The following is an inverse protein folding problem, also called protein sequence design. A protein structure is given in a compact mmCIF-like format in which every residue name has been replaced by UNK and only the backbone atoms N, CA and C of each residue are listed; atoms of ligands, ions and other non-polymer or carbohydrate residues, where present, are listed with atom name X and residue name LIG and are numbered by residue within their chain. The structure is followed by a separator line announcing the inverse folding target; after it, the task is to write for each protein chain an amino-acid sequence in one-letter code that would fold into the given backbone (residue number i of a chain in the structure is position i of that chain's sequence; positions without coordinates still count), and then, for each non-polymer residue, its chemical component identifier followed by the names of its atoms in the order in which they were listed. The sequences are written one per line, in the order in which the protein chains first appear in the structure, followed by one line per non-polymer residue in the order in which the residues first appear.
data_IF_318168447406
#
_entry.id   IF_318168447406
#
_cell.length_a   1.000
_cell.length_b   1.000
_cell.length_c   1.000
_cell.angle_alpha   90.00
_cell.angle_beta   90.00
_cell.angle_gamma   90.00
#
_symmetry.space_group_name_H-M   'P 1'
#
loop_
_entity.id
_entity.type
_entity.pdbx_description
1 polymer ?
#
# COMPACT_ATOMS: atom_id res chain seq x y z
N UNK A 1 20.37 -15.26 -28.69
CA UNK A 1 19.88 -15.68 -26.98
C UNK A 1 19.95 -14.12 -26.80
N UNK A 2 18.89 -13.80 -26.18
CA UNK A 2 18.97 -12.16 -25.56
C UNK A 2 18.53 -12.32 -23.55
N UNK A 3 20.24 -12.39 -23.44
CA UNK A 3 19.95 -12.41 -22.27
C UNK A 3 19.44 -11.44 -20.99
N UNK A 4 17.86 -11.80 -20.81
CA UNK A 4 16.48 -10.73 -20.13
C UNK A 4 17.85 -10.41 -18.62
N UNK A 5 17.66 -8.85 -19.39
CA UNK A 5 18.62 -8.20 -18.03
C UNK A 5 17.95 -8.47 -16.53
N UNK A 6 18.71 -8.94 -15.78
CA UNK A 6 17.95 -9.47 -14.09
C UNK A 6 17.29 -8.33 -13.48
N UNK A 7 16.38 -9.06 -13.34
CA UNK A 7 15.04 -7.66 -12.38
C UNK A 7 15.78 -6.96 -12.06
N UNK A 8 15.66 -5.66 -11.61
CA UNK A 8 15.91 -5.26 -10.46
C UNK A 8 14.67 -4.76 -9.59
N UNK A 9 15.30 -4.87 -8.14
CA UNK A 9 14.47 -5.03 -6.57
C UNK A 9 14.07 -3.69 -6.53
N UNK A 10 12.90 -3.30 -6.61
CA UNK A 10 11.81 -2.23 -6.23
C UNK A 10 11.18 -2.79 -4.63
N UNK A 11 11.28 -1.58 -3.32
CA UNK A 11 12.02 -1.70 -2.18
C UNK A 11 10.86 -0.29 -1.67
N UNK A 12 10.02 -0.57 -0.79
CA UNK A 12 9.88 0.07 -0.51
C UNK A 12 9.87 -0.05 1.04
N UNK A 13 9.38 1.24 1.33
CA UNK A 13 9.59 1.17 3.42
C UNK A 13 8.29 0.88 3.96
N UNK A 14 8.16 -0.10 5.13
CA UNK A 14 6.75 -0.45 5.28
C UNK A 14 6.17 0.00 6.74
N UNK A 15 5.18 0.98 6.74
CA UNK A 15 5.60 1.57 8.65
C UNK A 15 3.74 1.65 8.50
N UNK A 16 3.92 2.63 9.35
CA UNK A 16 2.29 3.40 10.06
C UNK A 16 2.47 4.21 10.75
N UNK A 17 1.30 5.17 11.01
CA UNK A 17 1.59 6.27 12.03
C UNK A 17 1.26 6.27 13.29
N UNK A 18 1.89 5.63 14.10
CA UNK A 18 1.59 4.79 15.08
C UNK A 18 3.01 4.54 15.79
N UNK A 19 2.70 3.83 17.09
CA UNK A 19 3.82 3.14 18.02
C UNK A 19 4.30 2.04 17.18
N UNK A 20 3.37 1.05 17.96
CA UNK A 20 2.97 -0.38 17.26
C UNK A 20 2.49 -1.06 16.03
N UNK A 21 4.22 -1.53 15.18
CA UNK A 21 3.15 -2.03 13.91
C UNK A 21 3.51 -3.31 13.62
N UNK A 22 3.38 -4.20 13.19
CA UNK A 22 3.61 -5.88 12.89
C UNK A 22 4.20 -6.04 13.95
N UNK A 23 5.43 -5.77 14.41
CA UNK A 23 6.21 -6.19 15.41
C UNK A 23 5.97 -5.66 16.87
N UNK A 24 5.33 -6.39 17.42
CA UNK A 24 4.49 -5.68 17.86
C UNK A 24 5.73 -5.81 19.74
N UNK A 25 5.35 -4.94 20.42
CA UNK A 25 6.58 -5.23 21.81
C UNK A 25 8.23 -4.38 21.78
N UNK A 26 8.58 -4.19 20.42
CA UNK A 26 9.80 -3.37 20.13
C UNK A 26 9.97 -2.12 20.48
N UNK A 27 8.71 -1.34 21.02
CA UNK A 27 8.90 0.19 21.14
C UNK A 27 9.22 0.16 22.69
N UNK A 28 9.50 -0.96 23.48
CA UNK A 28 10.15 -1.20 25.01
C UNK A 28 11.75 -0.86 24.58
N UNK A 29 12.28 -1.34 23.64
CA UNK A 29 13.38 -1.51 23.37
C UNK A 29 14.18 -0.07 23.09
N UNK A 30 15.36 -0.37 24.16
CA UNK A 30 15.88 0.89 24.08
C UNK A 30 16.18 1.73 23.47
N UNK A 31 17.03 1.57 22.03
CA UNK A 31 17.05 2.36 20.73
C UNK A 31 15.77 2.77 20.07
N UNK A 32 14.92 1.96 20.19
CA UNK A 32 13.60 2.42 19.67
C UNK A 32 13.24 3.90 19.53
N UNK A 33 12.72 4.53 18.91
CA UNK A 33 12.18 5.77 18.75
C UNK A 33 10.87 5.92 18.49
N UNK A 34 10.17 5.07 18.18
CA UNK A 34 8.42 5.29 17.75
C UNK A 34 7.60 5.71 18.52
N UNK A 35 7.99 6.05 19.67
CA UNK A 35 6.93 6.95 20.52
C UNK A 35 7.12 8.17 19.99
N UNK A 36 8.15 8.57 18.84
CA UNK A 36 8.31 9.69 18.72
C UNK A 36 7.31 10.08 17.01
N UNK A 37 6.18 9.27 16.95
CA UNK A 37 5.32 9.28 15.91
C UNK A 37 4.50 10.45 15.79
N UNK A 38 4.44 11.22 17.05
CA UNK A 38 3.88 12.21 16.57
C UNK A 38 4.30 13.99 16.60
N UNK A 39 5.70 13.17 16.49
CA UNK A 39 6.35 14.25 15.87
C UNK A 39 7.41 14.65 14.65
N UNK A 40 6.95 15.16 13.92
CA UNK A 40 7.02 15.74 12.52
C UNK A 40 8.16 15.61 11.84
N UNK A 41 8.73 16.17 12.73
CA UNK A 41 10.86 15.53 12.54
C UNK A 41 11.24 13.84 12.66
N UNK A 42 10.31 13.39 13.00
CA UNK A 42 10.45 11.42 13.56
C UNK A 42 10.50 11.49 11.27
N UNK A 43 9.01 12.00 10.90
CA UNK A 43 8.36 11.63 9.51
C UNK A 43 9.61 12.48 8.61
N UNK A 44 10.01 13.27 8.67
CA UNK A 44 10.93 13.92 7.91
C UNK A 44 12.36 13.52 7.53
N UNK A 45 12.97 13.25 8.79
CA UNK A 45 14.02 12.73 9.29
C UNK A 45 14.21 10.78 8.15
N UNK A 46 12.86 10.10 8.59
CA UNK A 46 12.46 8.86 8.13
C UNK A 46 12.99 9.37 6.29
N UNK A 47 11.88 10.15 5.91
CA UNK A 47 11.68 10.23 4.47
C UNK A 47 13.23 10.69 4.18
N UNK A 48 14.21 11.52 4.53
CA UNK A 48 15.13 11.72 4.28
C UNK A 48 16.24 10.61 3.96
N UNK A 49 16.16 9.49 5.43
CA UNK A 49 17.05 8.73 5.33
C UNK A 49 16.40 7.57 3.71
N UNK A 50 15.51 7.25 3.39
CA UNK A 50 15.00 6.76 2.32
C UNK A 50 15.21 6.82 1.85
N UNK A 51 15.50 8.25 1.31
CA UNK A 51 15.74 8.60 -0.08
C UNK A 51 16.79 8.88 -0.17
N UNK A 52 17.50 8.42 0.89
CA UNK A 52 19.46 8.35 0.87
C UNK A 52 19.75 7.22 0.20
N UNK A 53 19.05 6.27 0.77
CA UNK A 53 18.74 4.51 0.72
C UNK A 53 18.18 4.36 -0.75
N UNK A 54 17.65 5.27 -1.60
CA UNK A 54 17.55 4.81 -2.63
C UNK A 54 15.98 4.30 -2.71
N UNK A 55 15.12 4.26 -1.54
CA UNK A 55 13.99 3.64 -1.64
C UNK A 55 13.03 4.08 -2.47
N UNK A 56 12.16 3.04 -3.23
CA UNK A 56 10.62 3.63 -4.19
C UNK A 56 9.73 4.54 -3.52
N UNK A 57 9.38 3.86 -2.40
CA UNK A 57 8.33 4.76 -1.39
C UNK A 57 8.23 4.19 0.05
N UNK A 58 7.99 5.04 0.48
CA UNK A 58 7.22 4.75 1.88
C UNK A 58 5.72 4.69 1.89
N UNK A 59 5.65 3.25 1.97
CA UNK A 59 4.05 2.78 1.92
C UNK A 59 3.85 2.87 3.86
N UNK A 60 2.87 3.71 4.07
CA UNK A 60 2.16 3.93 5.20
C UNK A 60 0.97 3.52 5.32
N UNK A 61 0.88 1.87 6.07
CA UNK A 61 -0.62 1.90 6.38
C UNK A 61 -1.23 2.67 7.46
N UNK A 62 -3.26 2.18 7.43
CA UNK A 62 -3.75 2.92 8.59
C UNK A 62 -5.06 2.10 8.28
N UNK A 63 -5.07 2.43 9.51
CA UNK A 63 -6.42 1.65 9.93
C UNK A 63 -7.52 2.30 10.62
N UNK A 64 -8.55 2.21 10.89
CA UNK A 64 -9.57 2.74 11.10
C UNK A 64 -10.24 1.77 11.74
N UNK A 65 -10.42 2.41 13.64
CA UNK A 65 -10.71 1.89 14.59
C UNK A 65 -10.00 1.23 15.40
N UNK A 66 -10.37 0.53 16.36
CA UNK A 66 -9.42 -0.23 17.47
C UNK A 66 -9.66 -1.99 17.28
N UNK A 67 -8.69 -2.73 17.48
CA UNK A 67 -8.63 -4.23 18.01
C UNK A 67 -8.87 -4.37 19.63
N UNK A 68 -10.20 -4.29 19.50
CA UNK A 68 -10.70 -4.71 20.67
C UNK A 68 -11.93 -6.30 20.98
N UNK A 69 -11.54 -7.17 20.58
CA UNK A 69 -11.51 -8.54 20.14
C UNK A 69 -11.00 -9.12 21.57
N UNK A 70 -9.73 -9.37 21.22
CA UNK A 70 -8.88 -10.02 22.46
C UNK A 70 -9.57 -9.85 23.73
N UNK A 71 -10.03 -10.79 24.65
CA UNK A 71 -10.24 -10.23 26.09
C UNK A 71 -11.70 -9.63 26.19
N UNK A 72 -12.65 -9.26 24.85
CA UNK A 72 -13.48 -7.99 24.91
C UNK A 72 -13.30 -7.01 25.03
N UNK A 73 -12.13 -6.28 24.92
CA UNK A 73 -11.35 -5.29 25.62
C UNK A 73 -10.08 -4.34 24.99
N UNK A 74 -10.09 -3.07 25.09
CA UNK A 74 -9.17 -2.56 24.51
C UNK A 74 -7.75 -2.59 25.74
N UNK A 75 -7.82 -3.28 26.67
CA UNK A 75 -6.66 -2.86 27.62
C UNK A 75 -5.25 -3.35 27.15
N UNK A 76 -4.92 -4.30 26.68
CA UNK A 76 -3.90 -4.51 25.85
C UNK A 76 -3.83 -4.09 24.99
N UNK A 77 -4.39 -3.86 23.70
CA UNK A 77 -4.25 -2.67 22.59
C UNK A 77 -3.41 -1.71 23.42
N UNK A 78 -4.11 -0.62 24.34
CA UNK A 78 -3.53 0.42 24.68
C UNK A 78 -1.97 0.30 25.58
N UNK A 79 -2.07 -0.78 26.23
CA UNK A 79 -1.06 -1.12 27.23
C UNK A 79 0.11 -1.51 26.19
N UNK A 80 0.12 -2.43 25.07
CA UNK A 80 0.81 -2.25 24.27
C UNK A 80 1.07 -1.54 22.71
N UNK A 81 0.04 -1.33 22.93
CA UNK A 81 0.52 0.48 21.70
C UNK A 81 0.18 -0.87 20.47
N UNK A 82 -0.79 -1.30 20.44
CA UNK A 82 -0.89 -2.40 18.99
C UNK A 82 -1.64 -1.41 18.19
N UNK A 83 -0.93 -0.58 17.40
CA UNK A 83 -1.38 0.21 16.73
C UNK A 83 -2.65 1.22 16.68
N UNK A 84 -2.48 1.84 18.12
CA UNK A 84 -3.50 2.49 19.00
C UNK A 84 -1.93 3.42 20.37
N UNK A 85 -2.08 4.98 20.34
CA UNK A 85 -2.88 5.67 19.40
C UNK A 85 -1.95 5.25 17.96
N UNK A 86 -3.53 6.09 16.73
CA UNK A 86 -2.50 6.63 15.41
C UNK A 86 -2.97 7.83 14.73
N UNK A 87 -2.32 7.93 14.19
CA UNK A 87 -2.92 9.06 13.12
C UNK A 87 -3.45 8.90 11.80
N UNK A 88 -3.99 9.98 11.29
CA UNK A 88 -3.88 10.38 9.95
C UNK A 88 -2.63 9.98 8.62
N UNK A 89 -2.53 9.39 7.93
CA UNK A 89 -0.99 9.28 7.60
C UNK A 89 -0.65 10.30 6.17
N UNK A 90 -2.24 10.72 5.84
CA UNK A 90 -2.11 11.95 4.49
C UNK A 90 -1.70 13.28 5.28
N UNK A 91 -1.83 13.17 6.36
CA UNK A 91 -1.62 14.19 6.97
C UNK A 91 0.31 14.43 7.03
N UNK A 92 1.09 13.75 6.99
CA UNK A 92 2.32 13.89 6.83
C UNK A 92 3.12 14.14 5.47
N UNK A 93 2.34 13.45 4.48
CA UNK A 93 2.71 13.57 3.39
C UNK A 93 3.54 14.75 3.12
N UNK A 94 2.49 16.16 2.70
CA UNK A 94 3.05 17.68 2.06
C UNK A 94 4.43 17.53 3.20
N UNK A 95 4.70 17.09 4.42
CA UNK A 95 5.72 17.33 4.98
C UNK A 95 7.43 16.85 4.44
N UNK A 96 6.83 15.56 4.43
CA UNK A 96 8.26 14.83 3.97
C UNK A 96 8.36 15.13 2.44
N UNK A 97 7.11 15.29 1.99
CA UNK A 97 7.76 15.59 0.12
C UNK A 97 8.29 17.02 0.26
N UNK A 98 8.03 18.01 1.28
CA UNK A 98 8.85 19.15 1.17
C UNK A 98 10.82 18.94 1.43
N UNK A 99 10.92 17.67 2.28
CA UNK A 99 12.41 17.54 2.36
C UNK A 99 12.90 16.35 1.23
N UNK A 100 12.19 15.93 0.23
CA UNK A 100 12.42 15.13 -0.50
C UNK A 100 12.01 15.67 -2.03
N UNK A 101 12.77 14.88 -2.76
CA UNK A 101 12.66 14.71 -4.02
C UNK A 101 12.61 13.63 -5.30
N UNK A 102 12.01 12.83 -4.60
CA UNK A 102 12.44 11.39 -5.59
C UNK A 102 11.76 10.31 -4.95
N UNK A 103 11.24 10.28 -3.62
CA UNK A 103 10.82 9.34 -2.53
C UNK A 103 9.10 9.17 -2.81
N UNK A 104 8.96 8.38 -3.28
CA UNK A 104 6.82 8.42 -3.20
C UNK A 104 6.47 8.19 -1.83
N UNK A 105 5.18 7.89 -2.06
CA UNK A 105 3.92 7.94 -0.83
C UNK A 105 3.08 7.33 -0.98
N UNK A 106 3.25 5.99 -0.74
CA UNK A 106 1.68 5.60 -1.02
C UNK A 106 1.14 5.23 0.52
N UNK A 107 -0.20 6.03 0.57
CA UNK A 107 -0.62 6.42 1.88
C UNK A 107 -2.18 5.24 1.92
N UNK A 108 -2.20 4.51 2.57
CA UNK A 108 -3.59 3.57 2.87
C UNK A 108 -4.59 4.65 3.57
N UNK A 109 -6.21 4.59 2.58
CA UNK A 109 -6.96 5.40 3.22
C UNK A 109 -8.44 4.23 2.72
N UNK A 110 -8.91 4.08 4.26
CA UNK A 110 -10.30 3.36 3.86
C UNK A 110 -11.42 4.11 2.99
N UNK A 111 -11.60 3.81 1.88
CA UNK A 111 -13.07 4.03 1.29
C UNK A 111 -14.36 3.65 2.04
N UNK A 112 -14.62 3.06 2.62
CA UNK A 112 -15.87 2.59 3.57
C UNK A 112 -16.18 3.88 4.08
N UNK A 113 -15.41 4.77 4.71
CA UNK A 113 -15.36 6.24 5.63
C UNK A 113 -15.17 7.38 5.02
N UNK A 114 -15.02 7.32 3.41
CA UNK A 114 -14.56 8.44 3.13
C UNK A 114 -15.48 9.19 2.14
N UNK A 115 -15.86 9.95 1.68
CA UNK A 115 -16.65 11.03 0.03
C UNK A 115 -15.93 10.81 -0.68
N UNK A 116 -16.19 9.91 -1.83
CA UNK A 116 -15.44 10.19 -3.02
C UNK A 116 -15.12 11.45 -3.57
N UNK A 117 -15.63 12.42 -3.62
CA UNK A 117 -15.43 13.88 -3.61
C UNK A 117 -14.28 14.65 -2.96
N UNK A 118 -14.73 13.99 -1.55
CA UNK A 118 -13.83 14.90 -0.60
C UNK A 118 -12.33 14.38 -0.94
N UNK A 119 -12.15 12.89 -0.86
CA UNK A 119 -11.04 11.80 -1.08
C UNK A 119 -10.42 12.33 -2.78
N UNK A 120 -10.94 12.42 -3.77
CA UNK A 120 -10.08 12.68 -4.58
C UNK A 120 -9.75 14.01 -4.81
N UNK A 121 -10.39 15.14 -4.23
CA UNK A 121 -9.70 16.10 -4.02
C UNK A 121 -8.36 15.86 -3.57
N UNK A 122 -8.66 15.74 -1.75
CA UNK A 122 -7.25 15.46 -1.40
C UNK A 122 -6.44 15.06 -2.21
N UNK A 123 -6.40 13.76 -2.84
CA UNK A 123 -5.71 12.84 -3.57
C UNK A 123 -4.99 13.80 -4.58
N UNK A 124 -5.69 14.54 -5.15
CA UNK A 124 -5.14 15.52 -6.18
C UNK A 124 -4.17 16.53 -6.00
N UNK A 125 -4.71 16.98 -4.55
CA UNK A 125 -3.63 17.94 -3.85
C UNK A 125 -2.32 17.99 -3.67
N UNK A 126 -2.69 16.67 -3.18
CA UNK A 126 -1.45 15.66 -2.50
C UNK A 126 -0.57 15.13 -3.78
N UNK A 127 -0.78 15.13 -4.98
CA UNK A 127 -0.42 14.65 -6.43
C UNK A 127 0.51 16.36 -6.95
N UNK A 128 -0.32 17.07 -6.42
CA UNK A 128 0.50 18.69 -7.09
C UNK A 128 1.59 18.93 -5.91
N UNK A 129 1.09 18.68 -4.66
CA UNK A 129 2.34 19.04 -3.84
C UNK A 129 3.49 18.57 -4.31
N UNK A 130 3.11 16.83 -4.02
CA UNK A 130 4.00 16.26 -4.24
C UNK A 130 4.65 15.53 -5.71
N UNK A 131 4.86 16.39 -6.43
CA UNK A 131 5.18 16.31 -8.05
C UNK A 131 4.93 14.99 -8.36
N UNK A 132 3.82 14.24 -8.45
CA UNK A 132 3.68 13.39 -8.96
C UNK A 132 3.83 12.21 -8.06
N UNK A 133 3.86 12.16 -6.91
CA UNK A 133 4.72 11.26 -5.97
C UNK A 133 3.72 10.25 -5.31
N UNK A 134 2.30 10.90 -5.02
CA UNK A 134 1.39 10.26 -4.31
C UNK A 134 0.60 8.82 -4.59
N UNK A 135 0.65 7.64 -4.16
CA UNK A 135 0.15 6.72 -4.37
C UNK A 135 -1.00 6.15 -2.98
N UNK A 136 -2.01 5.67 -3.65
CA UNK A 136 -3.41 5.22 -2.86
C UNK A 136 -3.14 3.76 -2.32
N UNK A 137 -3.56 3.26 -1.24
CA UNK A 137 -3.30 1.95 -0.87
C UNK A 137 -5.39 1.64 -0.66
N UNK A 138 -5.69 0.97 -1.05
CA UNK A 138 -6.91 0.54 -1.20
C UNK A 138 -7.37 0.04 -0.35
N UNK A 139 -8.20 0.03 1.02
CA UNK A 139 -8.93 -1.28 1.75
C UNK A 139 -10.45 -0.68 1.60
N UNK A 140 -10.84 -1.79 2.09
CA UNK A 140 -12.12 -1.76 1.92
C UNK A 140 -12.76 -2.17 3.92
N UNK A 141 -11.54 -2.29 4.93
CA UNK A 141 -11.46 -2.24 6.11
C UNK A 141 -12.28 -3.69 6.28
N UNK A 142 -11.69 -4.20 7.77
CA UNK A 142 -12.17 -5.51 8.34
C UNK A 142 -12.47 -5.53 9.83
N UNK A 143 -12.73 -4.03 10.68
CA UNK A 143 -12.83 -3.80 11.69
C UNK A 143 -14.63 -3.19 12.49
N UNK A 144 -15.10 -4.10 12.73
CA UNK A 144 -16.01 -3.57 13.36
C UNK A 144 -16.63 -2.69 14.37
N UNK A 145 -15.09 -2.67 14.81
CA UNK A 145 -15.10 -0.87 15.80
C UNK A 145 -15.11 0.21 15.02
N UNK A 146 -14.38 0.11 13.89
CA UNK A 146 -14.19 0.96 12.61
C UNK A 146 -15.92 1.69 12.22
N UNK A 147 -17.02 -0.01 12.27
CA UNK A 147 -18.07 0.60 11.74
C UNK A 147 -18.89 1.35 12.65
N UNK A 148 -19.10 1.46 14.57
CA UNK A 148 -19.38 1.88 15.25
C UNK A 148 -18.60 3.27 16.07
N UNK A 149 -17.68 3.54 15.59
CA UNK A 149 -17.18 5.05 15.44
C UNK A 149 -17.87 5.67 14.31
N UNK A 150 -18.32 5.66 13.02
CA UNK A 150 -19.07 5.90 12.06
C UNK A 150 -20.59 5.79 12.03
N UNK A 151 -21.17 5.30 13.37
CA UNK A 151 -22.81 5.66 13.63
C UNK A 151 -22.88 3.88 13.02
N UNK A 152 -22.78 3.19 12.13
CA UNK A 152 -23.32 2.11 11.61
C UNK A 152 -22.99 1.15 12.58
N UNK A 153 -24.12 -0.36 12.27
CA UNK A 153 -24.54 -0.95 12.93
C UNK A 153 -23.29 -2.19 12.70
N UNK A 154 -22.41 -2.44 12.75
CA UNK A 154 -21.36 -3.90 12.47
C UNK A 154 -20.76 -3.59 10.80
N UNK A 155 -19.59 -4.40 10.70
CA UNK A 155 -19.39 -4.43 9.22
C UNK A 155 -20.22 -5.12 7.89
N UNK A 156 -20.05 -4.21 7.05
CA UNK A 156 -21.34 -4.57 5.70
C UNK A 156 -20.72 -6.08 5.44
N UNK A 157 -21.56 -6.41 4.47
CA UNK A 157 -21.12 -7.88 4.07
C UNK A 157 -19.43 -7.65 3.09
N UNK A 158 -19.23 -8.67 3.00
CA UNK A 158 -17.59 -8.42 2.23
C UNK A 158 -17.45 -7.92 0.97
N UNK A 159 -18.63 -8.97 -0.15
CA UNK A 159 -18.38 -8.45 -1.08
C UNK A 159 -19.31 -7.14 -1.87
N UNK A 160 -20.70 -6.74 -0.81
CA UNK A 160 -20.81 -5.33 -0.70
C UNK A 160 -19.89 -4.38 -0.44
N UNK A 161 -18.92 -4.84 0.28
CA UNK A 161 -17.96 -3.24 0.29
C UNK A 161 -17.05 -3.32 -1.17
N UNK A 162 -17.23 -4.13 -1.94
CA UNK A 162 -16.17 -4.37 -3.11
C UNK A 162 -16.77 -3.74 -3.79
N UNK A 163 -18.29 -3.77 -4.03
CA UNK A 163 -19.46 -3.41 -5.04
C UNK A 163 -19.16 -1.58 -4.94
N UNK A 164 -19.59 -1.15 -3.44
CA UNK A 164 -19.33 0.04 -3.00
C UNK A 164 -17.98 0.67 -3.50
N UNK A 165 -16.94 0.35 -3.59
CA UNK A 165 -15.69 0.10 -3.77
C UNK A 165 -15.35 0.38 -5.14
N UNK A 166 -16.15 -0.44 -6.07
CA UNK A 166 -15.92 0.06 -7.42
C UNK A 166 -16.89 1.11 -7.88
N UNK A 167 -17.95 1.48 -7.48
CA UNK A 167 -18.54 3.09 -7.23
C UNK A 167 -18.02 3.82 -7.28
N UNK A 168 -17.57 3.96 -6.05
CA UNK A 168 -16.07 5.11 -5.34
C UNK A 168 -15.12 5.36 -6.19
N UNK A 169 -14.56 4.12 -6.72
CA UNK A 169 -13.39 4.37 -7.94
C UNK A 169 -13.56 4.97 -9.11
N UNK A 170 -14.77 4.59 -9.28
CA UNK A 170 -15.55 4.72 -10.76
C UNK A 170 -15.63 6.20 -10.92
N UNK A 171 -16.12 6.87 -9.79
CA UNK A 171 -16.50 8.23 -9.14
C UNK A 171 -14.91 8.96 -9.12
N UNK A 172 -14.48 8.59 -8.45
CA UNK A 172 -12.91 9.16 -8.81
C UNK A 172 -12.09 9.58 -9.85
N UNK A 173 -12.70 8.70 -10.77
CA UNK A 173 -11.71 8.51 -12.42
C UNK A 173 -12.63 9.48 -12.55
N UNK A 174 -14.00 9.63 -12.86
CA UNK A 174 -15.00 10.69 -13.25
C UNK A 174 -13.99 12.08 -13.05
N UNK A 175 -14.09 12.42 -11.43
CA UNK A 175 -13.20 13.27 -11.03
C UNK A 175 -11.84 13.51 -11.84
N UNK A 176 -10.89 12.84 -11.62
CA UNK A 176 -9.63 12.79 -11.48
C UNK A 176 -9.05 13.06 -13.35
N UNK A 177 -10.02 12.06 -13.89
CA UNK A 177 -9.81 12.17 -15.70
C UNK A 177 -10.81 13.14 -16.72
N UNK A 178 -11.95 12.34 -15.89
CA UNK A 178 -13.28 13.40 -16.88
C UNK A 178 -13.58 15.05 -16.31
N UNK A 179 -12.88 15.44 -15.66
CA UNK A 179 -13.71 16.42 -15.07
C UNK A 179 -12.75 18.02 -15.88
N UNK A 180 -11.51 17.22 -16.26
CA UNK A 180 -10.36 18.53 -17.06
C UNK A 180 -9.82 18.09 -18.00
N UNK A 181 -9.27 18.59 -19.11
CA UNK A 181 -8.87 18.67 -20.76
C UNK A 181 -7.42 18.64 -20.23
N UNK A 182 -6.33 18.37 -20.24
CA UNK A 182 -5.35 18.53 -20.32
C UNK A 182 -4.17 20.06 -19.97
N UNK A 183 -4.74 20.43 -21.04
CA UNK A 183 -4.62 21.45 -21.64
C UNK A 183 -5.27 23.21 -21.47
N UNK A 184 -6.31 22.53 -20.50
CA UNK A 184 -7.31 23.39 -19.89
C UNK A 184 -7.09 24.59 -19.34
N UNK A 185 -5.65 24.98 -18.34
CA UNK A 185 -5.04 25.88 -17.79
C UNK A 185 -4.33 26.57 -19.01
N UNK A 186 -4.68 27.78 -19.04
CA UNK A 186 -4.16 28.88 -20.21
C UNK A 186 -3.01 29.89 -19.16
N UNK A 187 -3.77 30.04 -17.92
CA UNK A 187 -2.64 31.15 -17.05
C UNK A 187 -2.41 32.58 -18.04
N UNK A 188 -3.02 32.67 -18.88
CA UNK A 188 -2.57 33.87 -19.96
C UNK A 188 -3.26 35.04 -19.19
N UNK A 189 -2.30 36.02 -18.83
CA UNK A 189 -2.37 37.19 -17.85
C UNK A 189 -2.56 38.55 -19.11
N UNK A 190 -2.62 38.31 -20.20
CA UNK A 190 -2.61 39.58 -20.95
C UNK A 190 -3.97 39.11 -21.38
N UNK A 191 -4.83 38.01 -21.53
CA UNK A 191 -6.19 37.80 -22.08
C UNK A 191 -7.24 37.82 -20.60
N UNK A 192 -6.66 37.69 -19.32
CA UNK A 192 -7.15 37.80 -18.72
C UNK A 192 -7.90 36.57 -18.33
N UNK A 193 -7.33 35.30 -19.03
CA UNK A 193 -7.70 34.01 -18.87
C UNK A 193 -7.11 33.16 -18.23
N UNK A 194 -7.60 32.29 -17.13
CA UNK A 194 -6.69 31.51 -16.44
C UNK A 194 -7.08 29.69 -16.50
N UNK A 195 -8.01 29.70 -17.29
CA UNK A 195 -8.73 28.49 -17.71
C UNK A 195 -9.75 28.51 -19.18
N UNK A 196 -9.36 27.87 -19.49
CA UNK A 196 -10.50 28.01 -20.59
C UNK A 196 -11.67 26.72 -20.05
N UNK A 197 -12.91 27.67 -19.93
CA UNK A 197 -14.25 27.03 -19.40
C UNK A 197 -14.36 26.02 -20.39
N UNK A 198 -14.31 25.63 -22.08
CA UNK A 198 -14.98 25.00 -22.89
C UNK A 198 -14.48 23.49 -22.64
N UNK A 199 -13.11 23.27 -21.56
CA UNK A 199 -12.34 22.32 -21.42
C UNK A 199 -12.67 21.83 -20.12
N UNK A 200 -13.40 22.20 -19.52
CA UNK A 200 -14.04 21.67 -18.18
C UNK A 200 -15.44 21.46 -17.88
N UNK A 201 -15.47 19.86 -17.28
CA UNK A 201 -16.69 19.33 -17.90
C UNK A 201 -16.60 19.19 -16.74
N UNK A 202 -18.96 18.78 -16.65
CA UNK A 202 -19.42 18.53 -15.05
C UNK A 202 -19.17 16.85 -15.29
N UNK A 203 -18.68 16.83 -13.79
CA UNK A 203 -19.47 15.21 -13.58
C UNK A 203 -20.86 15.23 -13.03
N UNK A 204 -21.15 14.17 -14.06
CA UNK A 204 -22.63 13.60 -13.64
C UNK A 204 -22.55 12.02 -12.84
N UNK A 205 -23.20 11.66 -12.23
CA UNK A 205 -23.23 10.18 -11.54
C UNK A 205 -24.39 10.37 -10.49
N UNK A 206 -25.04 8.83 -10.73
CA UNK A 206 -26.18 8.80 -10.28
C UNK A 206 -25.90 7.00 -10.11
N UNK A 207 -25.26 6.49 -8.77
CA UNK A 207 -25.17 5.34 -8.91
C UNK A 207 -25.82 4.98 -7.36
N UNK A 208 -25.46 3.51 -7.08
CA UNK A 208 -26.15 2.28 -6.35
C UNK A 208 -26.52 3.45 -4.86
N UNK A 209 -24.74 3.72 -4.50
CA UNK A 209 -23.88 4.13 -3.38
C UNK A 209 -23.92 5.82 -3.32
N UNK A 210 -23.58 5.76 -4.38
CA UNK A 210 -23.33 7.53 -4.17
C UNK A 210 -23.91 8.54 -5.42
N UNK A 211 -23.90 9.93 -5.25
CA UNK A 211 -24.36 11.23 -6.86
C UNK A 211 -22.99 12.07 -6.54
N UNK A 212 -23.77 12.22 -7.84
CA UNK A 212 -22.56 13.54 -7.42
C UNK A 212 -22.83 14.50 -8.97
N UNK A 213 -22.67 15.60 -8.48
CA UNK A 213 -23.07 16.61 -10.09
C UNK A 213 -22.13 18.13 -9.88
N UNK A 214 -21.34 18.40 -10.83
CA UNK A 214 -20.86 19.13 -10.49
C UNK A 214 -19.51 19.27 -11.05
N UNK A 215 -18.12 20.53 -11.42
CA UNK A 215 -17.13 20.69 -11.76
C UNK A 215 -16.17 19.88 -10.54
N UNK A 216 -15.45 19.58 -10.73
CA UNK A 216 -14.06 18.65 -10.04
C UNK A 216 -13.42 20.28 -9.78
N UNK A 217 -13.10 21.09 -9.03
CA UNK A 217 -12.57 22.08 -7.91
C UNK A 217 -10.91 21.71 -8.61
N UNK A 218 -10.38 20.73 -8.58
CA UNK A 218 -9.02 20.81 -8.70
C UNK A 218 -8.08 20.48 -10.15
N UNK A 219 -7.17 20.89 -10.58
CA UNK A 219 -6.85 21.47 -12.11
C UNK A 219 -6.07 19.48 -12.05
N UNK A 220 -6.00 19.63 -13.54
CA UNK A 220 -5.08 18.09 -13.74
C UNK A 220 -3.68 18.19 -12.76
N UNK A 221 -3.62 17.24 -12.46
CA UNK A 221 -2.10 16.87 -11.60
C UNK A 221 -1.11 16.09 -12.44
N UNK A 222 -0.23 16.17 -12.18
CA UNK A 222 1.10 14.98 -12.73
C UNK A 222 0.54 13.64 -13.36
N UNK A 223 0.14 12.95 -12.13
CA UNK A 223 -0.49 11.72 -12.11
C UNK A 223 -1.88 11.33 -12.65
N UNK A 224 -3.09 12.37 -12.50
CA UNK A 224 -4.19 12.61 -12.60
C UNK A 224 -5.02 11.64 -11.51
N UNK A 225 -4.57 10.16 -11.87
CA UNK A 225 -4.90 9.29 -10.46
C UNK A 225 -3.58 8.93 -9.84
N UNK A 226 -3.84 8.81 -8.77
CA UNK A 226 -2.64 8.44 -7.72
C UNK A 226 -2.09 6.98 -8.91
N UNK A 227 -1.03 6.19 -7.74
CA UNK A 227 -0.63 4.99 -7.84
C UNK A 227 -1.83 4.12 -7.49
N UNK A 228 -1.86 3.19 -7.64
CA UNK A 228 -3.45 2.19 -6.94
C UNK A 228 -2.52 0.98 -6.61
N UNK A 229 -2.48 1.06 -5.13
CA UNK A 229 -2.09 -0.07 -4.66
C UNK A 229 -3.21 -1.23 -4.31
N UNK A 230 -3.19 -1.91 -3.45
CA UNK A 230 -3.99 -3.09 -3.24
C UNK A 230 -3.74 -4.08 -2.57
N UNK A 231 -4.02 -4.56 -1.35
CA UNK A 231 -3.55 -5.72 -0.67
C UNK A 231 -4.70 -6.96 -0.69
N UNK A 232 -5.41 -7.22 -1.46
CA UNK A 232 -6.62 -8.52 -1.52
C UNK A 232 -6.68 -9.76 -1.64
N UNK A 233 -6.53 -10.33 -0.73
CA UNK A 233 -5.98 -11.57 -1.08
C UNK A 233 -7.77 -12.90 -1.31
N UNK A 234 -9.06 -12.25 -1.04
CA UNK A 234 -9.72 -12.84 -1.50
C UNK A 234 -10.06 -12.77 -2.52
N UNK A 235 -11.04 -13.75 -3.53
CA UNK A 235 -11.16 -14.15 -4.70
C UNK A 235 -11.79 -12.81 -5.47
N UNK A 236 -12.55 -12.09 -4.53
CA UNK A 236 -13.51 -10.49 -5.20
C UNK A 236 -12.41 -9.82 -4.71
N UNK A 237 -11.42 -9.77 -3.98
CA UNK A 237 -10.47 -8.61 -3.33
C UNK A 237 -9.36 -8.84 -4.61
N UNK A 238 -8.77 -10.09 -5.14
CA UNK A 238 -8.16 -10.28 -6.32
C UNK A 238 -8.61 -10.04 -7.66
N UNK A 239 -10.14 -9.99 -8.04
CA UNK A 239 -10.73 -9.55 -9.16
C UNK A 239 -10.40 -7.90 -8.99
N UNK A 240 -11.24 -7.63 -8.12
CA UNK A 240 -10.80 -5.96 -8.18
C UNK A 240 -9.23 -5.66 -8.01
N UNK A 241 -8.20 -6.30 -7.46
CA UNK A 241 -7.36 -5.66 -8.13
C UNK A 241 -6.41 -5.98 -9.00
N UNK A 242 -7.42 -7.10 -9.76
CA UNK A 242 -6.30 -7.09 -11.10
C UNK A 242 -7.02 -6.29 -12.08
N UNK A 243 -8.35 -5.89 -11.98
CA UNK A 243 -8.88 -4.80 -12.52
C UNK A 243 -7.99 -3.41 -12.55
N UNK A 244 -7.93 -2.86 -11.04
CA UNK A 244 -7.21 -1.43 -10.71
C UNK A 244 -6.39 -1.28 -10.72
N UNK A 245 -5.38 -2.39 -9.66
CA UNK A 245 -4.23 -2.00 -9.13
C UNK A 245 -3.27 -1.81 -10.20
N UNK A 246 -1.81 -1.41 -9.41
CA UNK A 246 -0.86 -1.14 -10.78
C UNK A 246 0.26 -1.79 -9.19
N UNK A 247 -0.18 -2.10 -8.15
CA UNK A 247 0.54 -2.46 -7.21
C UNK A 247 -0.28 -3.09 -6.38
N UNK A 248 0.28 -4.73 -6.32
CA UNK A 248 -0.28 -5.17 -5.40
C UNK A 248 0.71 -6.11 -4.10
N UNK A 249 -0.01 -5.98 -3.03
CA UNK A 249 0.82 -6.45 -1.84
C UNK A 249 0.32 -7.77 -1.60
N UNK A 250 1.65 -8.92 -1.27
CA UNK A 250 0.88 -10.50 -1.12
C UNK A 250 1.77 -10.63 0.01
N UNK A 251 1.06 -11.60 0.72
CA UNK A 251 1.45 -12.47 1.70
C UNK A 251 2.09 -13.57 1.70
N UNK A 252 2.72 -14.42 2.23
CA UNK A 252 3.57 -15.66 2.20
C UNK A 252 4.60 -16.29 2.98
N UNK A 253 4.66 -17.01 3.53
CA UNK A 253 5.39 -17.82 4.45
C UNK A 253 6.66 -18.65 3.71
N UNK A 254 6.27 -18.81 2.35
CA UNK A 254 7.10 -19.98 1.80
C UNK A 254 7.07 -19.25 0.08
N UNK A 255 8.25 -19.95 -0.55
CA UNK A 255 8.35 -18.98 -1.87
C UNK A 255 7.74 -19.93 -2.59
N UNK A 256 7.01 -21.04 -2.63
CA UNK A 256 6.20 -22.09 -3.42
C UNK A 256 4.60 -21.17 -3.67
N UNK A 257 4.38 -20.74 -1.97
CA UNK A 257 2.85 -20.09 -1.91
C UNK A 257 3.11 -18.97 -2.44
N UNK A 258 3.96 -17.93 -2.71
CA UNK A 258 4.30 -16.95 -3.40
C UNK A 258 4.12 -16.75 -4.77
N UNK A 259 5.14 -17.79 -5.24
CA UNK A 259 4.51 -18.04 -6.78
C UNK A 259 3.44 -18.33 -7.51
N UNK A 260 2.93 -19.19 -6.59
CA UNK A 260 1.17 -20.08 -6.87
C UNK A 260 0.75 -18.44 -7.22
N UNK A 261 0.42 -17.56 -6.08
CA UNK A 261 0.09 -16.19 -5.71
C UNK A 261 -0.12 -15.38 -7.16
N UNK A 262 1.72 -15.17 -7.18
CA UNK A 262 1.87 -14.12 -8.62
C UNK A 262 1.64 -14.98 -9.71
N UNK A 263 1.51 -16.11 -9.99
CA UNK A 263 0.65 -17.07 -11.23
C UNK A 263 -0.87 -16.59 -11.71
N UNK A 264 -1.29 -16.77 -10.28
CA UNK A 264 -3.09 -16.50 -10.25
C UNK A 264 -2.94 -15.32 -10.67
N UNK A 265 -2.53 -13.96 -10.06
CA UNK A 265 -2.50 -12.64 -10.29
C UNK A 265 -2.04 -12.44 -11.46
N UNK A 266 -1.21 -12.56 -12.43
CA UNK A 266 -0.55 -12.94 -13.79
C UNK A 266 -1.72 -13.09 -14.75
N UNK A 267 -1.99 -14.48 -14.43
CA UNK A 267 -3.42 -15.23 -15.12
C UNK A 267 -4.51 -14.00 -14.83
N UNK A 268 -5.03 -13.81 -14.24
CA UNK A 268 -6.53 -13.38 -13.89
C UNK A 268 -6.10 -11.63 -14.46
N UNK A 269 -4.84 -10.85 -14.44
CA UNK A 269 -4.44 -9.79 -15.04
C UNK A 269 -4.91 -9.86 -16.49
N UNK A 270 -4.01 -11.03 -17.36
CA UNK A 270 -4.23 -11.24 -18.56
C UNK A 270 -5.54 -11.53 -19.48
N UNK A 271 -7.00 -12.69 -18.15
CA UNK A 271 -8.09 -12.87 -18.45
C UNK A 271 -8.76 -11.44 -18.61
N UNK A 272 -8.39 -10.75 -17.88
CA UNK A 272 -8.90 -9.22 -17.80
C UNK A 272 -8.42 -8.22 -19.04
N UNK A 273 -7.70 -8.87 -19.59
CA UNK A 273 -7.01 -8.23 -21.16
C UNK A 273 -6.54 -7.43 -20.47
N UNK A 274 -5.44 -6.93 -19.55
CA UNK A 274 -4.76 -6.33 -18.77
C UNK A 274 -3.01 -6.85 -19.22
N UNK A 275 -1.68 -6.18 -19.17
CA UNK A 275 -0.68 -6.19 -19.53
C UNK A 275 -0.33 -7.16 -17.81
N UNK A 276 -0.01 -8.61 -17.87
CA UNK A 276 0.82 -8.74 -16.44
C UNK A 276 0.99 -8.08 -15.87
N UNK A 277 2.57 -7.39 -16.44
CA UNK A 277 3.57 -6.70 -16.31
C UNK A 277 3.39 -5.43 -15.69
N UNK A 278 2.36 -4.62 -16.06
CA UNK A 278 1.54 -3.72 -15.78
C UNK A 278 1.34 -3.63 -14.21
N UNK A 279 1.19 -4.56 -13.39
CA UNK A 279 1.11 -5.28 -11.92
C UNK A 279 2.63 -5.31 -11.39
N UNK A 280 2.90 -4.64 -10.30
CA UNK A 280 4.16 -4.64 -10.08
C UNK A 280 3.33 -5.13 -8.55
N UNK A 281 4.46 -6.54 -8.22
CA UNK A 281 4.12 -7.72 -7.24
C UNK A 281 4.98 -7.17 -5.60
N UNK A 282 4.76 -7.09 -4.97
CA UNK A 282 5.29 -7.00 -3.57
C UNK A 282 5.11 -7.57 -2.26
N UNK A 283 6.06 -8.28 -1.54
CA UNK A 283 5.77 -9.53 -0.60
C UNK A 283 6.63 -8.51 0.28
N UNK A 284 5.71 -8.53 1.60
CA UNK A 284 6.06 -7.91 2.84
C UNK A 284 7.54 -8.52 3.28
N UNK A 285 8.84 -8.13 3.95
CA UNK A 285 9.38 -9.00 4.83
C UNK A 285 9.77 -7.86 6.06
N UNK A 286 10.33 -8.61 6.71
CA UNK A 286 11.29 -8.37 7.96
C UNK A 286 12.80 -8.89 7.96
N UNK A 287 13.45 -7.93 8.47
CA UNK A 287 14.75 -7.88 8.06
C UNK A 287 15.52 -7.61 9.42
N UNK A 288 16.65 -8.58 9.86
CA UNK A 288 17.79 -8.22 11.07
C UNK A 288 18.85 -7.98 10.57
N UNK A 289 19.54 -7.42 10.03
CA UNK A 289 20.80 -7.25 9.75
C UNK A 289 21.84 -6.59 10.43
N UNK A 290 23.25 -7.09 10.37
CA UNK A 290 24.35 -6.21 10.79
C UNK A 290 25.70 -6.87 10.48
N UNK A 291 26.60 -6.79 10.89
CA UNK A 291 27.94 -6.34 9.87
C UNK A 291 28.38 -8.27 9.66
N UNK A 292 28.12 -9.06 10.37
CA UNK A 292 28.03 -10.70 10.21
C UNK A 292 26.99 -11.08 10.52
N UNK A 293 26.71 -12.63 10.09
CA UNK A 293 25.90 -13.56 10.19
C UNK A 293 25.32 -13.59 11.86
N UNK A 294 26.39 -13.57 12.86
CA UNK A 294 26.75 -13.86 14.22
C UNK A 294 26.17 -12.55 14.95
N UNK A 295 26.47 -11.50 14.38
CA UNK A 295 26.44 -10.23 15.01
C UNK A 295 24.71 -10.01 14.36
N UNK A 296 23.88 -10.29 13.46
CA UNK A 296 22.62 -10.08 13.19
C UNK A 296 21.57 -11.31 14.03
N UNK A 297 22.56 -12.55 13.68
CA UNK A 297 21.56 -13.08 15.26
C UNK A 297 21.69 -12.89 16.79
N UNK A 298 22.67 -12.13 17.12
CA UNK A 298 22.55 -11.99 18.26
C UNK A 298 21.74 -11.08 18.60
N UNK A 299 20.95 -9.78 17.50
CA UNK A 299 20.63 -8.71 16.94
C UNK A 299 19.21 -9.35 17.34
N UNK A 300 19.26 -10.62 16.65
CA UNK A 300 17.29 -11.25 16.62
C UNK A 300 17.06 -11.63 18.34
N UNK A 301 18.10 -12.19 18.29
CA UNK A 301 17.73 -12.69 19.78
C UNK A 301 17.43 -11.35 21.13
N UNK A 302 18.63 -10.33 20.65
CA UNK A 302 18.41 -9.03 21.58
C UNK A 302 16.58 -8.49 21.40
N UNK A 303 16.05 -8.60 19.84
CA UNK A 303 14.87 -7.98 19.34
C UNK A 303 13.71 -8.52 19.89
N UNK A 304 14.11 -10.19 20.26
CA UNK A 304 13.03 -10.97 20.69
C UNK A 304 12.75 -10.79 22.05
N UNK A 305 13.70 -10.64 22.81
CA UNK A 305 13.69 -10.18 24.63
C UNK A 305 12.63 -9.25 24.75
N UNK A 306 12.35 -8.30 23.78
CA UNK A 306 11.37 -7.13 24.06
C UNK A 306 10.17 -7.20 22.92
N UNK A 307 10.03 -8.17 22.55
CA UNK A 307 8.93 -8.94 21.95
C UNK A 307 7.64 -8.92 22.37
N UNK A 308 6.10 -9.20 22.10
CA UNK A 308 5.57 -9.13 22.74
C UNK A 308 4.57 -9.74 22.37
N UNK A 309 4.58 -11.35 22.16
CA UNK A 309 3.48 -12.36 21.42
C UNK A 309 2.11 -12.49 22.07
N UNK A 310 1.73 -11.95 23.16
CA UNK A 310 0.76 -11.72 23.20
C UNK A 310 -0.03 -10.85 22.84
N UNK A 311 0.52 -9.87 22.05
CA UNK A 311 0.28 -8.33 21.57
C UNK A 311 -0.40 -8.71 20.05
N UNK A 312 1.00 -9.99 19.49
CA UNK A 312 0.75 -10.16 18.06
C UNK A 312 -0.27 -11.09 18.01
N UNK A 313 -0.88 -11.58 19.47
CA UNK A 313 -2.17 -12.63 19.08
C UNK A 313 -3.17 -12.05 19.60
N UNK A 314 -3.34 -10.44 20.21
CA UNK A 314 -4.48 -9.83 20.36
C UNK A 314 -4.59 -9.12 18.97
N UNK A 315 -3.65 -8.74 18.13
CA UNK A 315 -3.87 -8.49 16.66
C UNK A 315 -4.80 -8.70 15.87
N UNK A 316 -3.98 -10.23 16.23
CA UNK A 316 -4.81 -11.67 15.28
C UNK A 316 -5.83 -11.60 15.39
N UNK A 317 -6.37 -11.74 16.59
CA UNK A 317 -7.75 -11.77 17.11
C UNK A 317 -8.77 -10.95 16.45
N UNK A 318 -8.33 -10.06 16.32
CA UNK A 318 -9.04 -8.66 15.71
C UNK A 318 -9.08 -8.97 14.35
N UNK A 319 -7.91 -9.35 13.78
CA UNK A 319 -8.13 -9.56 12.22
C UNK A 319 -8.78 -11.18 11.45
N UNK A 320 -9.22 -11.77 12.38
CA UNK A 320 -9.85 -13.25 12.37
C UNK A 320 -11.79 -12.80 12.97
N UNK A 321 -11.67 -11.71 13.84
CA UNK A 321 -12.45 -11.07 14.34
C UNK A 321 -13.25 -12.34 15.62
N UNK A 322 -12.61 -13.25 16.07
CA UNK A 322 -12.10 -14.79 17.14
C UNK A 322 -11.61 -13.70 18.26
N UNK A 323 -12.16 -14.14 19.70
CA UNK A 323 -11.42 -13.85 20.82
C UNK A 323 -10.65 -15.40 21.15
N UNK A 324 -9.40 -15.14 20.65
CA UNK A 324 -8.31 -15.95 20.85
C UNK A 324 -8.00 -16.22 22.42
N UNK A 325 -8.44 -15.55 23.13
CA UNK A 325 -8.28 -15.92 24.72
C UNK A 325 -8.78 -16.52 25.39
N UNK A 326 -9.61 -16.89 24.58
CA UNK A 326 -10.86 -18.07 25.41
C UNK A 326 -10.48 -19.78 25.20
N UNK A 327 -9.07 -19.57 24.32
CA UNK A 327 -8.65 -20.88 24.05
C UNK A 327 -7.41 -21.12 24.51
N UNK A 328 -7.50 -22.36 25.45
CA UNK A 328 -6.01 -23.06 26.08
C UNK A 328 -4.55 -22.60 24.60
N UNK A 329 -3.77 -22.59 25.20
CA UNK A 329 -3.10 -22.65 24.53
C UNK A 329 -2.23 -23.56 23.83
N UNK A 330 -2.35 -24.58 24.05
CA UNK A 330 -2.01 -25.93 23.06
C UNK A 330 -3.34 -26.51 22.51
N UNK A 331 -4.32 -25.67 22.26
CA UNK A 331 -5.69 -25.78 22.02
C UNK A 331 -6.14 -25.90 20.35
N UNK A 332 -5.75 -26.55 19.62
CA UNK A 332 -6.44 -25.96 18.35
C UNK A 332 -7.56 -25.03 18.07
N UNK A 333 -7.46 -23.83 17.51
CA UNK A 333 -8.35 -22.93 17.39
C UNK A 333 -9.18 -22.96 16.11
N UNK A 334 -10.99 -23.33 16.70
CA UNK A 334 -11.85 -23.65 15.58
C UNK A 334 -12.27 -23.32 14.77
N UNK A 335 -12.52 -23.26 13.18
CA UNK A 335 -12.71 -21.98 12.33
C UNK A 335 -14.35 -21.55 12.72
N UNK A 336 -14.28 -20.48 12.74
CA UNK A 336 -15.37 -19.60 12.76
C UNK A 336 -16.09 -18.60 11.43
N UNK A 337 -17.05 -18.79 10.92
CA UNK A 337 -17.06 -17.38 10.01
C UNK A 337 -17.37 -16.48 10.34
N UNK A 338 -16.68 -15.27 10.20
CA UNK A 338 -16.95 -13.69 10.47
C UNK A 338 -16.64 -13.22 9.25
N UNK A 339 -17.36 -11.64 9.30
CA UNK A 339 -16.68 -10.84 8.19
C UNK A 339 -15.54 -10.15 8.31
N UNK A 340 -14.70 -10.68 9.01
CA UNK A 340 -13.11 -10.01 8.94
C UNK A 340 -12.48 -10.47 7.36
N UNK A 341 -10.89 -10.96 7.85
CA UNK A 341 -10.09 -11.46 7.05
C UNK A 341 -10.12 -12.56 6.64
N UNK A 342 -11.26 -13.25 5.76
CA UNK A 342 -11.79 -14.26 5.34
C UNK A 342 -10.48 -15.44 4.81
N UNK A 343 -9.61 -14.96 4.50
CA UNK A 343 -8.42 -15.45 4.01
C UNK A 343 -7.60 -16.00 5.17
N UNK A 344 -7.03 -15.55 6.24
CA UNK A 344 -7.04 -15.61 7.48
C UNK A 344 -7.44 -16.58 8.09
N UNK A 345 -8.87 -16.52 8.56
CA UNK A 345 -9.41 -17.28 9.01
C UNK A 345 -9.74 -18.53 8.50
N UNK A 346 -9.33 -19.12 6.85
CA UNK A 346 -9.53 -20.29 6.52
C UNK A 346 -8.65 -20.93 7.46
N UNK A 347 -7.33 -20.26 7.51
CA UNK A 347 -6.15 -21.16 7.95
C UNK A 347 -6.72 -22.96 8.83
N UNK A 348 -7.87 -22.22 10.12
CA UNK A 348 -8.09 -22.88 10.80
C UNK A 348 -8.68 -24.14 10.48
N UNK A 349 -9.75 -23.97 9.16
CA UNK A 349 -10.29 -25.20 7.98
C UNK A 349 -9.12 -26.40 7.88
N UNK A 350 -7.90 -25.37 7.32
CA UNK A 350 -6.59 -26.63 6.94
C UNK A 350 -5.62 -27.22 7.71
N UNK A 351 -5.57 -26.29 8.91
CA UNK A 351 -4.58 -26.38 9.83
C UNK A 351 -5.04 -26.74 11.34
N UNK A 352 -4.24 -27.42 12.13
CA UNK A 352 -4.75 -27.68 13.38
C UNK A 352 -3.61 -26.89 14.59
N UNK A 353 -4.04 -25.51 13.93
CA UNK A 353 -3.52 -24.16 14.61
C UNK A 353 -3.52 -23.62 15.87
N UNK A 354 -3.01 -23.93 16.83
CA UNK A 354 -2.75 -23.61 18.43
C UNK A 354 -2.89 -22.20 18.86
N UNK A 355 -3.14 -21.33 19.69
CA UNK A 355 -2.95 -20.01 20.17
C UNK A 355 -1.27 -20.02 20.44
N UNK A 356 -0.26 -21.24 21.18
CA UNK A 356 0.93 -20.85 21.26
C UNK A 356 1.98 -20.96 19.81
N UNK A 357 1.14 -21.88 18.69
CA UNK A 357 1.98 -21.86 17.52
C UNK A 357 1.68 -20.21 16.59
N UNK A 358 0.46 -19.52 16.73
CA UNK A 358 0.88 -18.17 16.77
C UNK A 358 1.25 -16.99 17.32
N UNK A 359 1.45 -17.01 18.70
CA UNK A 359 2.35 -16.78 19.29
C UNK A 359 3.72 -16.83 19.08
N UNK A 360 4.44 -17.73 18.83
CA UNK A 360 5.56 -18.40 18.28
C UNK A 360 6.05 -17.50 16.71
N UNK A 361 4.82 -17.48 15.79
CA UNK A 361 4.62 -16.75 14.61
C UNK A 361 4.88 -15.60 14.77
N UNK A 362 4.40 -14.76 15.67
CA UNK A 362 4.49 -13.28 15.62
C UNK A 362 5.03 -12.99 16.95
N UNK A 363 6.32 -13.41 17.34
CA UNK A 363 7.20 -12.70 17.98
C UNK A 363 8.04 -12.01 17.04
N UNK A 364 8.63 -12.18 16.38
CA UNK A 364 8.95 -11.40 14.84
C UNK A 364 8.33 -11.52 13.60
N UNK A 365 8.45 -10.69 12.83
CA UNK A 365 7.77 -10.55 11.39
C UNK A 365 6.51 -10.98 11.17
N UNK A 366 5.86 -11.45 11.67
CA UNK A 366 4.40 -11.85 11.92
C UNK A 366 3.47 -12.53 10.68
N UNK A 367 3.49 -11.74 10.03
CA UNK A 367 2.97 -12.64 8.55
C UNK A 367 4.11 -12.49 7.65
N UNK A 368 5.01 -11.99 7.69
CA UNK A 368 5.95 -12.12 6.71
C UNK A 368 6.94 -12.56 6.57
N UNK A 369 7.88 -13.18 5.96
CA UNK A 369 9.42 -13.67 5.94
C UNK A 369 9.67 -13.02 7.17
N UNK A 370 10.72 -13.93 7.95
CA UNK A 370 11.72 -13.19 8.52
C UNK A 370 13.70 -13.46 7.84
N UNK A 371 14.15 -12.79 7.14
CA UNK A 371 15.22 -12.88 7.10
C UNK A 371 16.37 -11.85 7.73
N UNK A 372 17.37 -12.90 8.55
CA UNK A 372 18.43 -12.52 9.04
C UNK A 372 19.92 -13.03 8.84
N UNK A 373 20.78 -11.89 8.80
CA UNK A 373 21.84 -12.19 8.13
C UNK A 373 23.05 -11.05 8.28
N UNK A 374 24.07 -11.26 7.58
CA UNK A 374 25.01 -10.15 7.09
C UNK A 374 23.72 -9.33 5.92
N UNK A 375 24.82 -8.47 5.76
CA UNK A 375 23.86 -7.39 4.33
C UNK A 375 24.27 -8.37 3.18
N UNK A 376 25.45 -9.42 3.26
CA UNK A 376 26.05 -10.50 1.99
C UNK A 376 24.36 -11.59 1.71
N UNK A 377 24.60 -11.92 3.15
CA UNK A 377 23.84 -12.90 3.35
C UNK A 377 22.10 -12.51 2.92
N UNK A 378 21.77 -11.62 3.94
CA UNK A 378 19.80 -11.15 3.56
C UNK A 378 20.59 -10.76 1.71
N UNK A 379 20.92 -9.83 1.15
CA UNK A 379 21.19 -9.82 -0.56
C UNK A 379 20.71 -11.06 -1.26
N UNK A 380 21.62 -11.91 -1.14
CA UNK A 380 21.33 -13.32 -1.80
C UNK A 380 19.99 -14.02 -1.54
N UNK A 381 19.56 -13.81 -0.37
CA UNK A 381 18.08 -14.71 -0.19
C UNK A 381 17.02 -13.60 -0.64
N UNK A 382 17.32 -12.46 -0.65
CA UNK A 382 16.35 -11.36 -1.43
C UNK A 382 15.90 -11.63 -2.61
N UNK A 383 17.90 -11.70 -3.48
CA UNK A 383 17.73 -11.93 -4.78
C UNK A 383 16.71 -13.41 -5.33
N UNK A 384 17.30 -14.38 -4.16
CA UNK A 384 16.70 -15.68 -4.42
C UNK A 384 15.18 -15.75 -4.64
N UNK A 385 14.93 -14.98 -3.26
CA UNK A 385 13.20 -15.06 -3.32
C UNK A 385 12.46 -14.33 -4.81
N UNK A 386 12.99 -13.02 -5.26
CA UNK A 386 12.91 -12.55 -6.45
C UNK A 386 13.01 -13.54 -7.84
N UNK A 387 13.75 -14.44 -7.81
CA UNK A 387 13.95 -15.07 -8.67
C UNK A 387 13.31 -16.58 -9.01
N UNK A 388 12.87 -16.86 -7.78
CA UNK A 388 12.16 -17.80 -7.31
C UNK A 388 10.52 -17.98 -7.96
N UNK A 389 10.16 -16.15 -7.43
CA UNK A 389 8.60 -16.02 -7.15
C UNK A 389 8.07 -15.16 -8.64
N UNK A 390 9.23 -14.63 -9.08
CA UNK A 390 8.88 -13.72 -9.95
C UNK A 390 8.36 -12.01 -9.74
N UNK A 391 8.07 -12.07 -8.34
CA UNK A 391 7.84 -10.88 -7.59
C UNK A 391 8.52 -9.78 -8.18
N UNK A 392 8.16 -8.29 -7.61
CA UNK A 392 8.71 -7.44 -8.51
C UNK A 392 10.08 -6.66 -7.17
N UNK A 393 9.31 -6.69 -5.98
CA UNK A 393 10.27 -6.08 -5.36
C UNK A 393 9.52 -6.49 -3.33
N UNK A 394 9.70 -5.54 -2.63
CA UNK A 394 9.92 -5.95 -1.15
C UNK A 394 8.66 -4.10 -0.43
N UNK A 395 7.44 -4.68 0.61
CA UNK A 395 8.01 -3.62 1.83
C UNK A 395 8.76 -4.54 2.97
N UNK A 396 9.65 -3.56 3.18
CA UNK A 396 10.64 -3.72 4.37
C UNK A 396 9.62 -3.28 5.61
N UNK A 397 9.12 -4.07 6.82
CA UNK A 397 8.71 -3.54 8.03
C UNK A 397 9.55 -3.00 8.45
N UNK A 398 9.42 -2.07 9.81
CA UNK A 398 10.43 -1.84 10.32
C UNK A 398 10.61 -2.77 12.14
N UNK A 399 11.91 -3.27 12.51
CA UNK A 399 11.61 -3.46 13.97
C UNK A 399 11.90 -2.52 14.91
N UNK A 400 13.35 -2.35 15.14
CA UNK A 400 13.97 -1.14 16.04
C UNK A 400 13.81 0.21 15.01
N UNK A 401 13.18 1.27 15.49
CA UNK A 401 12.82 2.55 14.51
C UNK A 401 14.22 3.46 15.10
N UNK A 402 15.11 4.36 14.54
CA UNK A 402 15.28 3.84 13.09
C UNK A 402 16.23 3.23 12.63
N UNK A 403 17.14 2.16 13.78
CA UNK A 403 18.02 1.31 13.42
C UNK A 403 17.44 0.60 12.48
N UNK A 404 16.68 -0.16 12.35
CA UNK A 404 16.55 -1.42 11.48
C UNK A 404 16.49 -0.80 9.63
N UNK A 405 16.15 0.57 9.44
CA UNK A 405 16.08 1.20 8.00
C UNK A 405 17.81 1.80 7.91
N UNK A 406 17.75 2.19 9.09
CA UNK A 406 19.80 2.69 9.08
C UNK A 406 20.32 1.20 8.45
N UNK A 407 20.37 0.34 8.96
CA UNK A 407 21.20 -1.28 9.21
C UNK A 407 20.95 -1.22 7.67
N UNK A 408 19.61 -1.63 7.22
CA UNK A 408 19.45 -2.62 5.39
C UNK A 408 20.06 -1.84 5.01
N UNK A 409 20.21 -0.05 5.07
CA UNK A 409 20.77 1.35 4.03
C UNK A 409 22.62 0.86 3.80
N UNK A 410 22.92 0.42 5.44
CA UNK A 410 24.25 0.47 5.56
C UNK A 410 24.95 -0.83 4.61
N UNK A 411 24.07 -1.97 5.29
CA UNK A 411 24.99 -3.46 4.88
C UNK A 411 24.10 -4.12 4.01
N UNK A 412 22.54 -4.01 3.08
CA UNK A 412 22.28 -4.52 2.31
C UNK A 412 22.23 -4.03 0.90
N UNK A 413 21.77 -2.67 0.88
CA UNK A 413 21.59 -2.04 -0.60
C UNK A 413 23.04 -1.94 -1.18
N UNK A 414 24.29 -1.55 -0.52
CA UNK A 414 25.39 -2.10 -1.75
C UNK A 414 25.45 -2.97 -2.01
N UNK A 415 25.17 -4.10 -1.01
CA UNK A 415 25.69 -5.38 -1.85
C UNK A 415 24.46 -5.82 -2.87
N UNK A 416 23.41 -5.28 -2.96
CA UNK A 416 22.02 -5.20 -3.91
C UNK A 416 22.83 -4.47 -5.11
N UNK A 417 23.54 -3.52 -5.15
CA UNK A 417 24.28 -2.89 -5.82
C UNK A 417 24.74 -3.20 -6.99
N UNK A 418 26.01 -3.99 -5.84
CA UNK A 418 27.58 -4.89 -6.48
C UNK A 418 26.62 -5.25 -7.15
N UNK A 419 25.85 -6.31 -7.30
CA UNK A 419 25.19 -7.65 -7.70
C UNK A 419 24.28 -6.93 -9.11
N UNK A 420 24.67 -5.83 -8.74
CA UNK A 420 23.47 -5.50 -10.11
C UNK A 420 22.23 -5.65 -9.74
N UNK A 421 21.65 -5.57 -8.76
CA UNK A 421 19.73 -6.07 -8.65
C UNK A 421 19.25 -5.01 -7.90
N UNK A 422 19.88 -3.88 -7.91
CA UNK A 422 19.46 -2.40 -7.64
C UNK A 422 19.79 -1.12 -7.82
N UNK A 423 19.00 -0.14 -7.85
CA UNK A 423 19.45 1.03 -8.70
C UNK A 423 20.61 1.90 -7.99
N UNK A 424 21.11 2.69 -8.72
CA UNK A 424 22.74 3.43 -7.58
C UNK A 424 22.09 4.99 -7.69
N UNK A 425 20.91 5.19 -8.17
CA UNK A 425 20.61 6.88 -9.02
C UNK A 425 19.33 6.55 -8.78
N UNK A 426 18.63 7.37 -8.53
CA UNK A 426 16.91 7.94 -8.84
C UNK A 426 16.55 8.42 -10.21
N UNK A 427 16.03 7.48 -11.12
CA UNK A 427 15.19 7.85 -12.54
C UNK A 427 14.49 9.20 -12.07
N UNK A 428 14.68 10.32 -13.35
CA UNK A 428 13.57 11.30 -13.18
C UNK A 428 11.90 11.27 -13.74
N UNK A 429 11.13 11.81 -12.89
CA UNK A 429 9.75 12.09 -12.95
C UNK A 429 8.73 11.59 -11.81
N UNK A 430 7.30 10.72 -12.47
CA UNK A 430 6.64 10.93 -11.01
C UNK A 430 6.79 9.20 -10.54
N UNK A 431 6.15 8.75 -8.96
CA UNK A 431 6.45 7.67 -8.62
C UNK A 431 5.76 6.92 -9.54
N UNK A 432 4.79 7.01 -10.50
CA UNK A 432 4.33 5.74 -11.24
C UNK A 432 5.57 5.26 -12.04
N UNK A 433 6.05 6.89 -13.33
CA UNK A 433 7.27 6.59 -14.12
C UNK A 433 8.38 6.10 -13.75
N UNK A 434 8.89 5.56 -12.25
CA UNK A 434 9.66 5.26 -11.66
C UNK A 434 9.76 3.71 -11.57
N UNK A 435 7.94 3.40 -11.57
CA UNK A 435 7.53 2.02 -10.66
C UNK A 435 7.69 1.33 -12.81
N UNK A 436 7.01 1.72 -13.53
CA UNK A 436 6.59 1.20 -14.50
C UNK A 436 7.49 1.66 -15.72
N UNK A 437 8.05 2.83 -16.20
CA UNK A 437 8.87 3.23 -17.21
C UNK A 437 7.87 3.35 -18.44
N UNK A 438 6.75 3.41 -17.80
CA UNK A 438 5.33 4.15 -18.98
C UNK A 438 5.15 5.60 -18.83
N UNK A 439 5.47 6.53 -18.40
CA UNK A 439 5.18 7.52 -18.04
C UNK A 439 4.45 7.95 -16.90
N UNK A 440 3.39 9.34 -16.76
CA UNK A 440 3.09 9.48 -15.65
C UNK A 440 1.80 9.14 -15.49
N UNK A 441 1.01 9.01 -16.71
CA UNK A 441 -0.47 8.72 -16.51
C UNK A 441 -0.34 7.05 -16.59
N UNK A 442 -1.84 6.77 -15.92
CA UNK A 442 -2.17 5.53 -16.13
C UNK A 442 -2.34 4.79 -17.73
N UNK A 443 -2.04 3.66 -18.02
CA UNK A 443 -1.70 3.16 -19.39
C UNK A 443 -3.31 3.21 -20.02
N UNK A 444 -3.45 2.99 -21.57
CA UNK A 444 -3.87 2.92 -22.10
C UNK A 444 -5.22 1.71 -22.05
N UNK A 445 -4.38 0.50 -21.72
CA UNK A 445 -5.22 -0.81 -21.15
C UNK A 445 -5.90 -0.83 -20.12
N UNK A 446 -5.32 0.88 -19.29
CA UNK A 446 -6.47 0.35 -17.79
C UNK A 446 -7.97 0.90 -18.02
N UNK A 447 -8.93 0.28 -17.28
CA UNK A 447 -10.18 0.71 -17.30
C UNK A 447 -10.24 2.11 -17.13
N UNK A 448 -9.62 2.72 -16.79
CA UNK A 448 -9.83 4.66 -16.64
C UNK A 448 -9.80 5.05 -17.41
N UNK A 449 -9.14 4.54 -18.87
CA UNK A 449 -9.64 4.94 -20.18
C UNK A 449 -10.86 5.58 -20.73
N UNK A 450 -11.83 4.88 -19.99
CA UNK A 450 -13.32 5.32 -20.61
C UNK A 450 -13.95 6.46 -19.90
N UNK A 451 -13.07 7.26 -18.78
CA UNK A 451 -13.51 8.03 -18.40
C UNK A 451 -12.70 9.14 -18.71
N UNK A 452 -12.02 8.89 -19.09
CA UNK A 452 -10.85 10.61 -19.94
C UNK A 452 -11.64 11.46 -20.84
N UNK A 453 -11.47 12.42 -20.70
CA UNK A 453 -11.97 13.67 -21.46
C UNK A 453 -11.44 13.19 -23.18
N UNK A 454 -12.15 12.98 -24.11
CA UNK A 454 -11.92 13.01 -25.59
C UNK A 454 -11.04 14.02 -25.79
N UNK A 455 -10.14 14.44 -25.89
CA UNK A 455 -9.33 15.95 -26.85
C UNK A 455 -10.80 16.69 -27.83
N UNK A 456 -11.34 17.46 -27.94
CA UNK A 456 -12.13 17.97 -28.55
C UNK A 456 -11.65 18.32 -29.80
N UNK A 457 -10.38 17.84 -30.18
CA UNK A 457 -9.64 18.26 -31.88
C UNK A 457 -9.77 17.08 -32.75
N UNK A 458 -10.21 15.84 -31.95
CA UNK A 458 -10.36 14.41 -33.04
C UNK A 458 -11.91 14.82 -33.85
N UNK A 459 -12.63 15.52 -33.22
CA UNK A 459 -13.93 15.42 -33.75
C UNK A 459 -14.15 16.80 -34.76
N UNK A 460 -13.49 17.53 -34.57
CA UNK A 460 -13.62 18.69 -35.68
C UNK A 460 -12.80 18.22 -37.10
N UNK A 461 -11.99 17.35 -37.31
CA UNK A 461 -11.08 17.30 -38.42
C UNK A 461 -11.70 16.33 -39.29
N UNK A 462 -13.00 15.56 -38.50
CA UNK A 462 -14.00 14.33 -39.11
C UNK A 462 -15.06 14.95 -39.59
N UNK A 463 -15.42 16.11 -39.10
CA UNK A 463 -16.64 16.70 -39.80
C UNK A 463 -16.19 17.40 -40.71
N UNK A 464 -15.12 18.41 -40.77
CA UNK A 464 -14.82 18.81 -41.94
C UNK A 464 -14.12 18.10 -43.06
N UNK A 465 -13.99 16.79 -43.01
CA UNK A 465 -13.72 15.62 -43.99
C UNK A 465 -15.10 15.45 -44.81
N UNK A 466 -16.46 15.91 -44.15
CA UNK A 466 -17.43 14.88 -44.27
C UNK A 466 -18.21 16.29 -45.17
N UNK A 467 -17.61 17.49 -44.91
CA UNK A 467 -18.36 18.59 -45.62
C UNK A 467 -17.60 18.99 -47.06
N UNK A 468 -16.28 18.13 -47.51
CA UNK A 468 -15.63 18.50 -48.45
C UNK A 468 -15.93 17.67 -49.53
N UNK A 469 -16.55 16.41 -48.93
CA UNK A 469 -16.81 15.52 -49.92
C UNK A 469 -18.68 15.20 -49.93
N UNK A 470 -19.24 16.61 -49.77
CA UNK A 470 -20.80 16.32 -50.34
C UNK A 470 -20.94 17.56 -51.79
#
# INVERSE_FOLDING_TARGET
MNSSKAKEILLNAFDMNCVGHINHGLWTHPRDESHRFNELSYWTDLAKMLEQGLFDGLFIADITGVYDVYQNGIDLTLKESIQLPSHDPSTLVSAMAAVTQHLGFGVTVNLSYESPYQFARRFASLDHLTHGRIGWNIVTGYLDSAQRLIGENGLKDHDLRYEQAEEFLQLCYKFWEGSWEDDAVLTDKQQRIFTDPAKVHQVNHQGQFYRSQGVFQVSPSVQRTPVLFQAGASPRGMAFATQHAEGMFIGGDHPDKIKKQVDQIRCQATEQGRDPEAIKIFVGITVVTAETDELAQQKLDEYRAYASPEAGLAHYSSSVGIDLSQFANDEPIPYKKTNSIATVNNKFKEQQITPNDLKAQHILGGRYPLIVGSGATVAEKLIQLIDDTDIDGFNLTRTVAPESHQDFIRFVIPELQQRGRYKTEYEQGSFRHKLFQQGDRLSSAHPVQQFRCQNSTSTANTKLKQKQSA
#
